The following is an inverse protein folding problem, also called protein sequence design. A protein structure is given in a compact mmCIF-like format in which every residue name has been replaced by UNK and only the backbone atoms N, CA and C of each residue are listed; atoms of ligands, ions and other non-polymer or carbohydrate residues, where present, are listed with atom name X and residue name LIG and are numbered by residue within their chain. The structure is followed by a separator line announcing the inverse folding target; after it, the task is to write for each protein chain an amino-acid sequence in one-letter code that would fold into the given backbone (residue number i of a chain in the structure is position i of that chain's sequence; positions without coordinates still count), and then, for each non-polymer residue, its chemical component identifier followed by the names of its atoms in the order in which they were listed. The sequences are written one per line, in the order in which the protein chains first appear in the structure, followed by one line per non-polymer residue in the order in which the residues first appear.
data_IF_007048221241
#
_entry.id   IF_007048221241
#
_cell.length_a   1.000
_cell.length_b   1.000
_cell.length_c   1.000
_cell.angle_alpha   90.00
_cell.angle_beta   90.00
_cell.angle_gamma   90.00
#
_symmetry.space_group_name_H-M   'P 1'
#
loop_
_entity.id
_entity.type
_entity.pdbx_description
1 polymer ?
#
# COMPACT_ATOMS: atom_id res chain seq x y z
N UNK A 1 -7.53 25.66 40.84
CA UNK A 1 -7.14 24.37 41.35
C UNK A 1 -7.31 23.63 39.71
N UNK A 2 -6.44 23.25 38.78
CA UNK A 2 -6.58 22.95 37.30
C UNK A 2 -6.03 21.23 37.96
N UNK A 3 -7.60 20.93 37.52
CA UNK A 3 -7.91 19.87 37.61
C UNK A 3 -7.89 19.49 35.96
N UNK A 4 -6.50 19.37 35.76
CA UNK A 4 -6.10 19.08 34.18
C UNK A 4 -6.23 17.29 33.62
N UNK A 5 -7.44 17.67 32.38
CA UNK A 5 -7.73 16.54 32.00
C UNK A 5 -6.12 15.91 31.71
N UNK A 6 -6.09 14.59 32.15
CA UNK A 6 -5.23 13.27 31.86
C UNK A 6 -6.20 12.39 31.31
N UNK A 7 -6.58 12.48 30.38
CA UNK A 7 -7.63 11.41 29.73
C UNK A 7 -6.74 10.72 29.21
N UNK A 8 -6.25 9.29 29.58
CA UNK A 8 -5.37 8.12 29.52
C UNK A 8 -5.05 8.22 28.39
N UNK A 9 -4.39 8.44 27.34
CA UNK A 9 -3.53 8.00 25.83
C UNK A 9 -3.12 6.33 26.35
N UNK A 10 -4.34 5.81 25.67
CA UNK A 10 -4.82 4.27 26.25
C UNK A 10 -3.74 3.43 25.09
N UNK A 11 -3.42 4.15 24.13
CA UNK A 11 -2.77 3.55 23.47
C UNK A 11 -1.07 3.50 23.40
N UNK A 12 -0.30 2.34 23.37
CA UNK A 12 1.22 2.70 23.20
C UNK A 12 2.03 3.54 22.32
N UNK A 13 3.53 3.91 22.36
CA UNK A 13 3.96 5.25 21.66
C UNK A 13 3.76 4.19 19.92
N UNK A 14 3.89 3.08 19.96
CA UNK A 14 4.40 2.11 19.45
C UNK A 14 2.86 2.15 18.54
N UNK A 15 1.66 2.35 18.74
CA UNK A 15 0.25 1.98 18.78
C UNK A 15 0.05 3.66 18.37
N UNK A 16 -0.01 4.22 18.48
CA UNK A 16 -0.05 5.71 17.87
C UNK A 16 0.69 6.56 16.88
N UNK A 17 2.10 5.59 16.71
CA UNK A 17 3.06 5.95 15.43
C UNK A 17 2.50 4.72 14.61
N UNK A 18 2.16 4.02 14.31
CA UNK A 18 1.21 2.89 13.25
C UNK A 18 0.19 3.73 12.54
N UNK A 19 -0.70 3.82 14.11
CA UNK A 19 -1.98 4.71 13.04
C UNK A 19 -1.77 5.69 12.57
N UNK A 20 -1.17 6.69 12.71
CA UNK A 20 -0.35 7.83 11.31
C UNK A 20 -0.03 7.69 10.60
N UNK A 21 0.71 6.44 10.73
CA UNK A 21 0.93 5.97 9.16
C UNK A 21 -0.64 5.81 8.41
N UNK A 22 -1.05 5.12 9.24
CA UNK A 22 -2.22 4.43 8.24
C UNK A 22 -2.94 5.50 8.13
N UNK A 23 -2.95 6.84 8.68
CA UNK A 23 -4.10 7.54 8.93
C UNK A 23 -3.51 8.76 7.62
N UNK A 24 -2.11 8.78 7.25
CA UNK A 24 -1.81 9.39 6.25
C UNK A 24 -2.10 9.19 4.94
N UNK A 25 -2.24 7.53 4.59
CA UNK A 25 -2.38 6.52 3.54
C UNK A 25 -3.98 6.49 3.38
N UNK A 26 -4.64 6.20 4.29
CA UNK A 26 -6.06 6.14 4.59
C UNK A 26 -6.91 7.21 3.62
N UNK A 27 -6.97 7.39 2.07
CA UNK A 27 -7.56 7.96 1.15
C UNK A 27 -7.85 7.09 -0.21
N UNK A 28 -8.09 8.06 -1.27
CA UNK A 28 -8.63 7.74 -2.45
C UNK A 28 -7.11 8.09 -3.09
N UNK A 29 -6.62 7.11 -4.00
CA UNK A 29 -5.10 8.06 -4.53
C UNK A 29 -5.24 7.57 -6.36
N UNK A 30 -4.73 8.73 -6.69
CA UNK A 30 -4.94 8.02 -8.48
C UNK A 30 -3.45 8.01 -8.72
N UNK A 31 -2.82 7.45 -9.31
CA UNK A 31 -1.34 7.45 -10.29
C UNK A 31 -1.47 8.71 -11.32
N UNK A 32 -0.56 9.07 -10.80
CA UNK A 32 0.14 10.06 -11.58
C UNK A 32 1.81 9.22 -12.49
N UNK A 33 1.96 8.39 -11.87
CA UNK A 33 2.93 7.78 -12.82
C UNK A 33 3.24 6.40 -12.18
N UNK A 34 3.97 5.54 -12.86
CA UNK A 34 4.32 4.45 -12.39
C UNK A 34 5.40 4.01 -13.53
N UNK A 35 6.07 3.47 -12.14
CA UNK A 35 7.85 2.96 -13.09
C UNK A 35 8.45 1.53 -12.47
N UNK A 36 8.73 0.52 -13.47
CA UNK A 36 9.32 -0.61 -13.00
C UNK A 36 11.14 -0.52 -13.75
N UNK A 37 12.18 -0.99 -12.37
CA UNK A 37 13.37 -0.71 -12.93
C UNK A 37 13.78 -2.10 -12.54
N UNK A 38 14.95 -2.78 -13.22
CA UNK A 38 15.43 -3.84 -12.51
C UNK A 38 15.45 -4.99 -14.04
N UNK A 39 15.29 -6.11 -14.03
CA UNK A 39 15.45 -7.31 -15.32
C UNK A 39 13.67 -7.36 -15.28
N UNK A 40 12.83 -6.40 -15.51
CA UNK A 40 11.90 -6.52 -16.02
C UNK A 40 11.54 -6.23 -17.81
N UNK A 41 10.93 -7.24 -18.39
CA UNK A 41 10.92 -7.65 -20.03
C UNK A 41 10.58 -6.24 -20.65
N UNK A 42 10.67 -5.68 -21.53
CA UNK A 42 10.16 -4.66 -22.27
C UNK A 42 8.69 -4.32 -22.54
N UNK A 43 7.95 -5.38 -22.32
CA UNK A 43 6.75 -5.87 -22.17
C UNK A 43 5.66 -5.54 -21.11
N UNK A 44 6.40 -5.79 -20.32
CA UNK A 44 5.91 -5.47 -18.59
C UNK A 44 6.02 -3.25 -18.65
N UNK A 45 6.70 -2.69 -19.10
CA UNK A 45 7.23 -1.59 -18.78
C UNK A 45 5.99 -0.79 -19.16
N UNK A 46 4.92 -0.85 -20.21
CA UNK A 46 3.79 -0.31 -21.10
C UNK A 46 2.76 -0.64 -20.39
N UNK A 47 2.79 -1.57 -18.81
CA UNK A 47 0.95 -2.03 -18.60
C UNK A 47 0.14 -1.50 -17.57
N UNK A 48 1.20 -0.33 -17.45
CA UNK A 48 0.41 0.67 -16.16
C UNK A 48 0.41 1.81 -16.51
N UNK A 49 -1.02 2.37 -17.03
CA UNK A 49 -1.48 3.75 -17.60
C UNK A 49 -2.25 4.40 -16.87
N UNK A 50 -2.52 3.52 -16.02
CA UNK A 50 -4.40 4.24 -14.95
C UNK A 50 -4.44 3.10 -14.11
N UNK A 51 -4.58 4.08 -12.68
CA UNK A 51 -4.88 2.80 -11.94
C UNK A 51 -5.32 3.81 -10.31
N UNK A 52 -6.10 3.48 -9.56
CA UNK A 52 -6.09 3.88 -8.45
C UNK A 52 -6.18 2.69 -6.76
N UNK A 53 -6.12 3.47 -5.84
CA UNK A 53 -6.43 2.78 -4.56
C UNK A 53 -6.78 3.67 -3.57
N UNK A 54 -7.96 2.73 -3.01
CA UNK A 54 -8.23 2.95 -1.79
C UNK A 54 -7.84 1.98 -0.79
N UNK A 55 -7.57 2.44 0.45
CA UNK A 55 -6.96 2.24 1.70
C UNK A 55 -7.85 1.96 2.22
N UNK A 56 -8.45 1.51 2.55
CA UNK A 56 -9.29 1.17 3.72
C UNK A 56 -8.88 1.87 5.12
N UNK A 57 -9.81 2.06 6.14
CA UNK A 57 -9.85 2.31 7.31
C UNK A 57 -8.68 1.32 7.71
N UNK A 58 -7.89 1.13 8.86
CA UNK A 58 -7.26 0.13 9.26
C UNK A 58 -6.38 0.75 10.57
N UNK A 59 -6.76 -0.15 11.97
CA UNK A 59 -6.22 -0.05 12.80
C UNK A 59 -5.05 -0.64 13.73
N UNK A 60 -3.68 -0.15 14.07
CA UNK A 60 -3.04 -0.83 14.79
C UNK A 60 -3.15 -1.42 16.33
N UNK A 61 -3.24 -2.11 16.87
CA UNK A 61 -3.33 -2.53 18.10
C UNK A 61 -1.69 -3.36 18.54
N UNK A 62 -1.40 -2.79 19.81
CA UNK A 62 -0.26 -3.62 19.87
C UNK A 62 -0.10 -4.90 20.16
N UNK A 63 0.12 -6.06 19.28
CA UNK A 63 -0.04 -7.03 19.42
C UNK A 63 0.84 -8.26 18.53
N UNK A 64 1.84 -7.19 18.38
CA UNK A 64 3.23 -7.50 17.43
C UNK A 64 3.76 -6.83 16.76
N UNK A 65 4.56 -7.72 16.01
CA UNK A 65 6.10 -6.89 15.07
C UNK A 65 4.96 -6.13 13.88
N UNK A 66 4.07 -6.89 13.17
CA UNK A 66 2.96 -6.67 12.38
C UNK A 66 2.09 -6.03 12.73
N UNK A 67 1.18 -5.19 11.79
CA UNK A 67 0.11 -4.55 12.26
C UNK A 67 -0.77 -5.79 11.73
N UNK A 68 -2.40 -5.95 12.45
CA UNK A 68 -3.69 -6.56 12.03
C UNK A 68 -3.12 -6.45 10.00
N UNK A 69 -3.69 -7.51 9.17
CA UNK A 69 -3.89 -7.41 7.94
C UNK A 69 -5.02 -6.41 7.39
N UNK A 70 -4.59 -5.46 6.59
CA UNK A 70 -6.15 -4.52 6.58
C UNK A 70 -5.99 -4.61 4.88
N UNK A 71 -7.10 -4.32 5.00
CA UNK A 71 -7.86 -4.07 3.11
C UNK A 71 -7.80 -3.09 2.42
N UNK A 72 -8.35 -2.91 1.27
CA UNK A 72 -8.62 -1.92 0.43
C UNK A 72 -9.01 -2.44 -0.72
N UNK A 73 -9.25 -0.98 -1.70
CA UNK A 73 -9.83 -1.42 -3.41
C UNK A 73 -8.41 -1.04 -4.59
N UNK A 74 -8.23 -1.62 -5.37
CA UNK A 74 -7.19 -1.47 -6.33
C UNK A 74 -8.26 -1.73 -7.74
N UNK A 75 -7.95 -0.09 -8.54
CA UNK A 75 -8.28 -0.55 -10.30
C UNK A 75 -6.94 -0.47 -11.00
N UNK A 76 -6.36 -1.29 -11.69
CA UNK A 76 -5.48 -1.11 -12.18
C UNK A 76 -5.84 -0.77 -13.94
N UNK A 77 -6.10 0.03 -14.61
CA UNK A 77 -6.04 0.14 -16.12
C UNK A 77 -7.93 -0.48 -16.57
N UNK A 78 -9.03 -0.18 -15.39
CA UNK A 78 -10.08 -0.83 -15.49
C UNK A 78 -10.01 -2.33 -15.13
N UNK A 79 -9.44 -2.80 -14.50
CA UNK A 79 -9.29 -3.94 -14.36
C UNK A 79 -9.10 -3.93 -12.19
N UNK A 80 -10.41 -4.46 -11.57
CA UNK A 80 -10.73 -4.22 -10.53
C UNK A 80 -10.15 -5.40 -9.45
N UNK A 81 -9.82 -5.10 -8.32
CA UNK A 81 -9.14 -6.42 -6.83
C UNK A 81 -9.29 -6.07 -5.75
N UNK A 82 -8.34 -6.39 -4.87
CA UNK A 82 -8.47 -6.16 -3.71
C UNK A 82 -6.92 -5.98 -3.06
N UNK A 83 -6.58 -4.66 -2.49
CA UNK A 83 -5.49 -5.27 -1.82
C UNK A 83 -5.33 -4.85 -0.45
N UNK A 84 -4.59 -6.06 -0.33
CA UNK A 84 -4.05 -6.18 1.00
C UNK A 84 -2.75 -5.67 1.87
N UNK A 85 -2.81 -5.06 2.60
CA UNK A 85 -1.48 -4.17 3.58
C UNK A 85 -1.44 -4.93 4.71
N UNK A 86 -0.04 -4.84 5.56
CA UNK A 86 0.40 -4.83 6.88
C UNK A 86 1.81 -4.04 6.72
N UNK A 87 1.69 -3.27 7.75
CA UNK A 87 2.83 -2.52 8.08
C UNK A 87 3.62 -3.30 9.37
N UNK A 88 5.01 -3.30 9.04
CA UNK A 88 6.33 -4.06 9.78
C UNK A 88 6.89 -2.80 10.35
N UNK A 89 6.65 -2.83 11.54
CA UNK A 89 7.13 -1.91 12.75
C UNK A 89 8.63 -1.78 13.17
N UNK A 90 9.07 -3.11 13.02
CA UNK A 90 10.52 -2.83 12.79
C UNK A 90 11.27 -2.19 11.80
N UNK A 91 10.75 -2.70 10.41
CA UNK A 91 11.70 -1.99 9.24
C UNK A 91 10.84 -0.55 8.77
N UNK A 92 9.78 -0.61 9.44
CA UNK A 92 9.05 0.86 8.78
C UNK A 92 8.69 0.81 7.45
N UNK A 93 7.93 -0.49 6.99
CA UNK A 93 7.77 -0.82 5.74
C UNK A 93 6.22 -1.68 5.84
N UNK A 94 5.76 -1.24 4.36
CA UNK A 94 4.41 -2.13 4.18
C UNK A 94 4.36 -3.05 3.24
N UNK A 95 4.01 -4.31 3.67
CA UNK A 95 3.65 -5.45 2.58
C UNK A 95 2.72 -5.42 2.21
N UNK A 96 2.55 -5.28 0.65
CA UNK A 96 1.45 -5.32 0.23
C UNK A 96 1.19 -6.52 -0.59
N UNK A 97 0.37 -6.87 -0.69
CA UNK A 97 -0.10 -8.04 -1.62
C UNK A 97 -1.64 -7.92 -2.87
N UNK A 98 -2.23 -8.47 -3.79
CA UNK A 98 -3.35 -8.35 -4.36
C UNK A 98 -4.34 -9.56 -4.25
N UNK A 99 -5.63 -9.30 -4.01
CA UNK A 99 -6.40 -10.59 -4.34
C UNK A 99 -7.22 -10.61 -5.68
N UNK A 100 -7.23 -11.33 -6.04
CA UNK A 100 -8.70 -10.90 -7.74
C UNK A 100 -10.06 -10.87 -7.01
N UNK A 101 -10.33 -9.54 -7.84
CA UNK A 101 -11.69 -8.95 -8.39
C UNK A 101 -12.85 -9.95 -8.50
N UNK A 102 -13.72 -10.10 -8.09
CA UNK A 102 -15.03 -11.10 -8.39
C UNK A 102 -15.38 -10.97 -10.22
N UNK A 103 -14.89 -9.50 -10.67
CA UNK A 103 -14.97 -9.54 -12.23
C UNK A 103 -14.13 -9.13 -12.88
N UNK A 104 -13.06 -9.83 -12.49
CA UNK A 104 -11.52 -9.79 -13.40
C UNK A 104 -11.86 -10.54 -14.58
N UNK A 105 -12.08 -9.84 -15.77
CA UNK A 105 -12.42 -10.52 -17.01
C UNK A 105 -10.91 -10.53 -17.64
N UNK A 106 -9.96 -10.33 -17.28
CA UNK A 106 -8.26 -10.16 -17.63
C UNK A 106 -7.75 -11.08 -16.51
N UNK A 107 -7.98 -12.14 -16.19
CA UNK A 107 -7.10 -13.11 -14.94
C UNK A 107 -5.54 -12.92 -15.31
N UNK A 108 -5.32 -12.99 -16.82
CA UNK A 108 -3.65 -13.04 -17.03
C UNK A 108 -3.13 -11.88 -17.10
N UNK A 109 -4.19 -10.71 -17.40
CA UNK A 109 -3.36 -9.03 -16.79
C UNK A 109 -3.08 -8.91 -15.47
N UNK A 110 -4.00 -9.56 -14.90
CA UNK A 110 -4.27 -9.23 -13.35
C UNK A 110 -3.63 -9.95 -12.84
N UNK A 111 -2.34 -11.40 -12.51
CA UNK A 111 -2.28 -12.06 -12.11
C UNK A 111 -0.63 -11.60 -12.75
N UNK A 112 -0.71 -10.75 -13.55
CA UNK A 112 0.63 -10.11 -13.68
C UNK A 112 1.29 -8.85 -12.70
N UNK A 113 -0.23 -8.08 -12.72
CA UNK A 113 -0.42 -7.05 -12.05
C UNK A 113 -0.13 -7.32 -10.17
N UNK A 114 -0.60 -8.22 -10.04
CA UNK A 114 -0.13 -9.00 -8.31
C UNK A 114 1.25 -9.29 -8.80
N UNK A 115 1.94 -10.25 -9.63
CA UNK A 115 2.97 -10.30 -8.92
C UNK A 115 4.05 -8.78 -8.81
N UNK A 116 3.60 -7.98 -10.00
CA UNK A 116 4.19 -6.85 -9.74
C UNK A 116 4.16 -6.00 -8.67
N UNK A 117 2.72 -6.31 -8.25
CA UNK A 117 2.82 -5.24 -6.88
C UNK A 117 2.99 -5.57 -5.22
N UNK A 118 3.05 -7.43 -5.63
CA UNK A 118 2.82 -7.90 -4.23
C UNK A 118 4.27 -8.00 -4.08
N UNK A 119 4.80 -7.59 -2.35
CA UNK A 119 6.14 -7.36 -1.60
C UNK A 119 6.05 -6.54 -0.52
N UNK A 120 7.26 -6.02 -0.23
CA UNK A 120 7.65 -4.68 0.65
C UNK A 120 7.91 -3.62 -0.26
N UNK A 121 7.49 -2.35 0.89
CA UNK A 121 7.16 -1.26 0.25
C UNK A 121 7.70 0.00 1.26
N UNK A 122 7.98 0.97 0.75
CA UNK A 122 8.62 2.55 1.83
C UNK A 122 7.20 3.24 0.84
N UNK A 123 5.96 3.92 1.92
CA UNK A 123 4.97 4.74 1.13
C UNK A 123 5.12 5.76 2.01
N UNK A 124 5.33 7.18 1.37
CA UNK A 124 5.41 8.16 2.20
C UNK A 124 4.60 9.21 1.62
N UNK A 125 3.94 9.72 2.29
CA UNK A 125 2.42 11.01 2.05
C UNK A 125 3.03 12.32 2.38
N UNK A 126 3.09 12.84 1.45
CA UNK A 126 3.72 14.86 1.51
C UNK A 126 2.58 15.37 1.14
N UNK A 127 1.77 15.89 1.79
CA UNK A 127 0.88 16.80 1.50
C UNK A 127 -0.11 15.40 0.80
N UNK A 128 -0.46 16.09 -0.28
CA UNK A 128 -1.95 15.11 -1.42
C UNK A 128 -0.96 14.29 -2.66
N UNK A 129 0.17 14.20 -2.25
CA UNK A 129 1.24 12.99 -2.78
C UNK A 129 1.39 12.06 -2.25
N UNK A 130 1.21 10.57 -2.52
CA UNK A 130 2.22 9.39 -2.15
C UNK A 130 2.71 8.91 -3.00
N UNK A 131 4.22 8.73 -2.69
CA UNK A 131 4.86 8.30 -3.04
C UNK A 131 5.26 6.70 -2.73
N UNK A 132 5.25 6.20 -3.67
CA UNK A 132 5.50 4.52 -2.71
C UNK A 132 7.06 3.81 -3.95
N UNK A 133 7.55 3.25 -3.19
CA UNK A 133 9.17 2.80 -3.93
C UNK A 133 9.04 1.04 -3.09
N UNK A 134 9.35 0.35 -3.94
CA UNK A 134 9.09 -1.42 -3.67
C UNK A 134 10.62 -1.91 -3.45
N UNK A 135 10.73 -1.93 -2.32
CA UNK A 135 12.14 -2.59 -1.73
C UNK A 135 12.03 -4.09 -1.93
N UNK A 136 11.25 -4.77 -1.83
CA UNK A 136 11.22 -6.35 -2.28
C UNK A 136 10.19 -6.96 -2.97
N UNK A 137 10.46 -7.43 -4.06
CA UNK A 137 9.30 -7.89 -5.40
C UNK A 137 9.12 -9.54 -4.52
N UNK A 138 8.01 -10.13 -4.36
CA UNK A 138 8.22 -11.06 -3.92
C UNK A 138 7.80 -12.72 -4.52
N UNK A 139 7.70 -12.23 -5.94
CA UNK A 139 7.11 -13.02 -7.43
C UNK A 139 8.60 -13.34 -8.16
N UNK A 140 9.02 -11.69 -8.30
CA UNK A 140 10.16 -11.92 -9.49
C UNK A 140 11.38 -10.88 -9.07
N UNK A 141 12.30 -11.99 -8.77
CA UNK A 141 13.67 -11.29 -8.68
C UNK A 141 14.03 -10.43 -9.16
N UNK A 142 14.98 -9.14 -8.16
CA UNK A 142 15.45 -7.67 -9.34
C UNK A 142 14.68 -7.34 -9.33
N UNK A 143 13.06 -7.67 -9.91
CA UNK A 143 12.22 -6.52 -10.05
C UNK A 143 12.05 -5.07 -9.24
N UNK A 144 11.87 -4.01 -9.24
CA UNK A 144 11.59 -3.09 -8.67
C UNK A 144 10.33 -2.14 -9.46
N UNK A 145 9.34 -2.03 -8.75
CA UNK A 145 8.30 -0.96 -8.58
C UNK A 145 8.45 0.16 -7.68
N UNK A 146 7.83 1.42 -8.64
CA UNK A 146 7.68 2.54 -7.58
C UNK A 146 6.56 3.70 -8.46
N UNK A 147 5.69 4.24 -7.78
CA UNK A 147 4.25 4.65 -8.23
C UNK A 147 4.52 5.68 -7.50
N UNK A 148 3.86 7.15 -7.89
CA UNK A 148 3.36 8.29 -7.94
C UNK A 148 2.13 8.10 -7.95
N UNK A 149 1.19 8.33 -6.67
CA UNK A 149 -0.29 8.91 -6.92
C UNK A 149 -0.76 10.39 -6.16
N UNK A 150 -2.10 10.69 -6.66
CA UNK A 150 -2.26 11.86 -5.83
C UNK A 150 -3.59 11.50 -5.57
N UNK A 151 -4.16 12.56 -4.12
CA UNK A 151 -5.34 12.34 -3.54
C UNK A 151 -6.40 12.80 -4.44
N UNK A 152 -7.21 11.76 -4.39
CA UNK A 152 -8.75 12.19 -5.42
C UNK A 152 -9.57 13.30 -4.29
#
# INVERSE_FOLDING_TARGET
MFAGLMACEKDSAEEKMVNAEFSKIQANWSFSSFKLAGKASDTLKFNFNSGSFRWASCKYTDEGKYSQLCGGDITLNGLDGYLTYLYDVDRKQYQLGLLEGDNTKDKMQYSLYRKILTGKWTIEVVGDVLNATQIENDSIPDLKASFVANKK
#
